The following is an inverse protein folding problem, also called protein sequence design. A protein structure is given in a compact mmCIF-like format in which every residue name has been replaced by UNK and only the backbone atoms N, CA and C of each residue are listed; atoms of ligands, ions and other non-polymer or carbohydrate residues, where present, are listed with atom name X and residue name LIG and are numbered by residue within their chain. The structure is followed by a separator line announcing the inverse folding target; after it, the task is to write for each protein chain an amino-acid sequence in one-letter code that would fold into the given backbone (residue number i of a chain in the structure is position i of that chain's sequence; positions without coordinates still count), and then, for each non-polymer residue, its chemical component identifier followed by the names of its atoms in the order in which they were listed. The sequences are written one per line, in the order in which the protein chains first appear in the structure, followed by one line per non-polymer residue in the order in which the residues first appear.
data_IF_142147117970
#
_entry.id   IF_142147117970
#
_cell.length_a   1.000
_cell.length_b   1.000
_cell.length_c   1.000
_cell.angle_alpha   90.00
_cell.angle_beta   90.00
_cell.angle_gamma   90.00
#
_symmetry.space_group_name_H-M   'P 1'
#
loop_
_entity.id
_entity.type
_entity.pdbx_description
1 polymer ?
#
# COMPACT_ATOMS: atom_id res chain seq x y z
N UNK A 1 -22.77 1.64 0.48
CA UNK A 1 -21.15 1.28 -0.04
C UNK A 1 -20.67 1.12 1.43
N UNK A 2 -19.53 0.09 1.18
CA UNK A 2 -18.29 -0.10 2.25
C UNK A 2 -17.58 1.14 1.93
N UNK A 3 -16.96 1.83 2.11
CA UNK A 3 -15.89 2.75 2.26
C UNK A 3 -14.63 2.32 2.57
N UNK A 4 -13.73 3.24 1.61
CA UNK A 4 -12.44 2.23 2.12
C UNK A 4 -12.42 2.26 3.14
N UNK A 5 -11.29 1.99 4.23
CA UNK A 5 -10.76 2.19 6.04
C UNK A 5 -9.89 3.59 5.66
N UNK A 6 -9.82 3.80 6.62
CA UNK A 6 -8.78 5.18 6.42
C UNK A 6 -7.40 4.63 7.10
N UNK A 7 -7.20 3.90 7.56
CA UNK A 7 -5.55 3.28 7.39
C UNK A 7 -5.91 1.65 7.39
N UNK A 8 -4.98 0.46 6.59
CA UNK A 8 -4.98 -0.60 6.65
C UNK A 8 -3.74 -0.86 6.04
N UNK A 9 -3.38 -2.34 6.95
CA UNK A 9 -2.38 -2.76 6.92
C UNK A 9 -2.12 -4.24 6.62
N UNK A 10 -1.17 -5.01 5.89
CA UNK A 10 -0.90 -6.61 6.01
C UNK A 10 -0.87 -6.53 7.14
N UNK A 11 -0.05 -6.37 8.61
CA UNK A 11 0.15 -6.46 9.65
C UNK A 11 -0.86 -6.12 11.19
N UNK A 12 -1.88 -5.72 10.46
CA UNK A 12 -3.27 -5.63 11.68
C UNK A 12 -3.91 -6.90 11.57
N UNK A 13 -3.91 -7.16 12.68
CA UNK A 13 -4.76 -8.15 13.13
C UNK A 13 -6.92 -8.18 12.50
N UNK A 14 -6.56 -6.81 12.05
CA UNK A 14 -8.29 -6.73 10.82
C UNK A 14 -7.73 -6.77 9.66
N UNK A 15 -6.70 -7.60 9.02
CA UNK A 15 -6.29 -7.43 8.02
C UNK A 15 -7.27 -8.40 7.11
N UNK A 16 -7.70 -7.67 5.82
CA UNK A 16 -8.61 -8.88 5.52
C UNK A 16 -8.66 -8.47 4.01
N UNK A 17 -7.33 -9.64 3.38
CA UNK A 17 -7.40 -9.76 1.86
C UNK A 17 -7.96 -9.19 0.48
N UNK A 18 -9.34 -9.64 1.15
CA UNK A 18 -10.84 -9.15 0.09
C UNK A 18 -11.00 -7.77 0.10
N UNK A 19 -11.02 -7.03 1.12
CA UNK A 19 -10.75 -5.66 1.34
C UNK A 19 -9.47 -5.00 0.43
N UNK A 20 -8.41 -5.49 0.82
CA UNK A 20 -6.99 -5.21 0.22
C UNK A 20 -6.69 -5.18 -1.49
N UNK A 21 -7.18 -6.38 -2.20
CA UNK A 21 -7.09 -7.00 -3.38
C UNK A 21 -8.20 -5.66 -3.87
N UNK A 22 -8.81 -5.09 -3.53
CA UNK A 22 -10.09 -4.77 -4.13
C UNK A 22 -9.87 -2.68 -3.73
N UNK A 23 -8.61 -2.56 -3.09
CA UNK A 23 -8.48 -0.98 -2.56
C UNK A 23 -7.27 -0.67 -4.17
N UNK A 24 -8.14 1.09 -4.34
CA UNK A 24 -6.98 1.83 -4.75
C UNK A 24 -6.49 2.81 -4.45
N UNK A 25 -5.09 2.79 -3.75
CA UNK A 25 -4.55 3.56 -3.19
C UNK A 25 -3.39 4.83 -4.32
N UNK A 26 -3.63 5.66 -4.01
CA UNK A 26 -3.59 7.06 -4.63
C UNK A 26 -2.38 8.02 -3.10
N UNK A 27 -1.45 8.33 -4.01
CA UNK A 27 -0.24 9.48 -3.37
C UNK A 27 -0.25 11.06 -4.44
N UNK A 28 -0.53 11.82 -3.69
CA UNK A 28 -0.36 12.98 -4.64
C UNK A 28 -1.21 13.05 -6.14
N UNK A 29 -2.07 12.03 -6.20
CA UNK A 29 -3.02 12.27 -7.22
C UNK A 29 -1.94 11.06 -8.28
N UNK A 30 -1.37 10.14 -7.81
CA UNK A 30 -0.89 9.33 -8.71
C UNK A 30 -0.90 7.37 -8.11
N UNK A 31 -1.48 6.99 -8.93
CA UNK A 31 -1.36 5.67 -8.26
C UNK A 31 -0.03 4.92 -7.82
N UNK A 32 -0.11 4.42 -6.56
CA UNK A 32 0.59 3.30 -6.05
C UNK A 32 0.09 2.26 -5.91
N UNK A 33 1.35 1.09 -6.52
CA UNK A 33 1.02 -0.15 -6.75
C UNK A 33 1.98 -0.95 -5.25
N UNK A 34 2.14 -1.73 -5.03
CA UNK A 34 2.37 -2.76 -4.17
C UNK A 34 2.60 -2.34 -2.72
N UNK A 35 1.44 -2.05 -2.48
CA UNK A 35 1.17 -0.90 -1.06
C UNK A 35 0.62 -2.22 0.42
N UNK A 36 1.55 -2.29 1.42
CA UNK A 36 1.19 -2.99 2.40
C UNK A 36 0.85 -2.77 3.44
N UNK A 37 0.51 -1.12 3.40
CA UNK A 37 -0.06 -0.09 4.38
C UNK A 37 -0.44 1.05 3.90
N UNK A 38 -1.58 1.83 4.35
CA UNK A 38 -1.54 2.80 4.24
C UNK A 38 -2.65 3.67 5.55
N UNK A 39 -1.96 5.21 5.06
CA UNK A 39 -2.82 6.12 6.79
C UNK A 39 -3.27 7.22 6.01
N UNK A 40 -4.52 6.68 5.28
CA UNK A 40 -4.87 8.54 4.99
C UNK A 40 -4.76 10.02 5.80
N UNK A 41 -4.31 9.55 7.18
CA UNK A 41 -4.83 10.74 8.11
C UNK A 41 -3.72 11.02 8.69
N UNK A 42 -2.00 10.47 8.47
CA UNK A 42 -0.78 10.57 8.83
C UNK A 42 -0.35 11.06 7.29
N UNK A 43 -1.23 10.46 5.78
CA UNK A 43 -0.45 11.04 4.48
C UNK A 43 0.38 10.08 4.11
N UNK A 44 0.64 8.71 4.55
CA UNK A 44 1.43 7.62 4.76
C UNK A 44 1.81 6.54 3.80
N UNK A 45 2.02 5.77 3.21
CA UNK A 45 2.18 4.56 2.68
C UNK A 45 3.35 3.99 2.45
N UNK A 46 3.02 2.60 3.02
CA UNK A 46 4.04 1.54 2.65
C UNK A 46 3.95 0.82 1.52
N UNK A 47 5.13 0.91 0.77
CA UNK A 47 4.78 -0.40 -0.32
C UNK A 47 6.02 -0.96 -0.47
N UNK A 48 5.87 -2.28 -1.19
CA UNK A 48 7.23 -2.71 -1.70
C UNK A 48 8.27 -2.17 -2.21
N UNK A 49 9.43 -1.91 -2.11
CA UNK A 49 10.12 -1.63 -3.47
C UNK A 49 10.33 -2.23 -4.69
N UNK A 50 10.40 -1.92 -5.50
CA UNK A 50 10.85 -2.39 -6.58
C UNK A 50 11.86 -1.69 -7.72
N UNK A 51 12.72 -2.24 -8.18
CA UNK A 51 13.89 -2.09 -9.31
C UNK A 51 13.15 -1.27 -10.34
N UNK A 52 14.22 -0.71 -11.60
CA UNK A 52 13.55 -0.17 -12.16
C UNK A 52 13.29 -1.05 -13.53
N UNK A 53 13.84 -2.12 -13.38
CA UNK A 53 13.07 -3.60 -14.02
C UNK A 53 11.35 -4.25 -13.84
N UNK A 54 11.16 -3.42 -12.51
CA UNK A 54 9.67 -3.65 -11.97
C UNK A 54 9.68 -5.05 -10.57
N UNK A 55 11.21 -5.25 -10.82
CA UNK A 55 11.36 -6.74 -9.91
C UNK A 55 11.14 -5.84 -8.38
N UNK A 56 11.31 -6.84 -7.63
CA UNK A 56 10.91 -7.02 -6.09
C UNK A 56 12.42 -6.47 -5.46
N UNK A 57 12.51 -5.60 -4.94
CA UNK A 57 13.93 -5.53 -4.37
C UNK A 57 14.36 -6.01 -2.87
N UNK A 58 15.12 -7.10 -3.21
CA UNK A 58 15.63 -8.02 -1.76
C UNK A 58 16.15 -6.73 -0.65
N UNK A 59 16.33 -7.53 0.18
CA UNK A 59 17.17 -6.82 1.21
C UNK A 59 18.88 -8.00 0.94
N UNK A 60 19.66 -7.32 1.73
CA UNK A 60 21.67 -7.30 1.62
C UNK A 60 21.17 -9.30 1.63
N UNK A 61 20.60 -9.81 2.92
CA UNK A 61 20.25 -11.19 3.11
C UNK A 61 19.95 -11.92 2.24
N UNK A 62 18.72 -11.07 1.28
CA UNK A 62 17.63 -11.78 0.75
C UNK A 62 16.46 -12.71 1.51
N UNK A 63 16.12 -11.84 2.74
CA UNK A 63 15.19 -12.93 3.24
C UNK A 63 13.74 -11.87 3.89
N UNK A 64 14.04 -10.88 2.99
CA UNK A 64 12.88 -10.28 2.83
C UNK A 64 12.96 -8.83 1.88
N UNK A 65 11.77 -8.65 1.32
CA UNK A 65 11.81 -7.62 0.28
C UNK A 65 11.65 -6.12 1.19
N UNK A 66 12.95 -5.40 0.63
CA UNK A 66 12.83 -3.71 0.99
C UNK A 66 11.42 -3.06 0.86
N UNK A 67 10.65 -2.64 2.07
CA UNK A 67 9.70 -1.58 1.96
C UNK A 67 10.40 -0.27 2.10
N UNK A 68 9.84 0.73 1.47
CA UNK A 68 9.54 2.13 1.65
C UNK A 68 8.65 2.71 1.79
N UNK A 69 8.84 3.53 2.51
CA UNK A 69 7.87 4.79 3.26
C UNK A 69 7.33 5.62 2.65
N UNK A 70 6.81 6.33 2.15
CA UNK A 70 6.22 7.20 1.29
C UNK A 70 4.93 8.08 1.88
N UNK A 71 5.35 9.49 1.78
CA UNK A 71 4.80 10.67 2.49
C UNK A 71 3.74 11.92 1.49
N UNK A 72 3.10 11.98 1.62
CA UNK A 72 2.22 12.84 1.08
C UNK A 72 0.78 12.55 1.04
N UNK A 73 0.06 13.31 0.13
CA UNK A 73 -1.68 13.45 0.45
C UNK A 73 -2.04 11.96 -0.17
N UNK A 74 -2.45 11.06 0.71
CA UNK A 74 -3.02 9.72 0.48
C UNK A 74 -4.54 9.45 0.51
N UNK A 75 -4.45 9.17 -0.96
CA UNK A 75 -6.76 8.50 -1.12
C UNK A 75 -6.42 7.23 -1.80
N UNK A 76 -7.82 6.87 -0.97
CA UNK A 76 -7.98 5.49 -0.65
C UNK A 76 -9.56 5.04 -0.69
N UNK A 77 -9.75 4.26 -2.07
CA UNK A 77 -11.00 4.06 -2.64
C UNK A 77 -11.36 2.42 -3.11
N UNK A 78 -12.38 1.70 -2.59
CA UNK A 78 -12.85 0.54 -2.99
C UNK A 78 -13.19 0.67 -4.43
N UNK A 79 -12.48 -0.14 -5.20
CA UNK A 79 -13.24 -0.69 -6.84
C UNK A 79 -14.55 -1.52 -6.71
N UNK A 80 -15.07 -0.69 -7.15
CA UNK A 80 -16.32 -1.53 -7.52
C UNK A 80 -16.48 -2.30 -8.52
N UNK A 81 -16.74 -3.33 -8.57
CA UNK A 81 -17.01 -4.50 -9.26
C UNK A 81 -18.10 -4.12 -10.64
#
# INVERSE_FOLDING_TARGET
MTEAPAAYSVDDLRFDPAIGARLDIMLDGKPVTKVVAYDTIKGQVLRLKTGEDGNLVLNAARDDVVRELLEGKVEARLRSE
#
